data_IF_908273973325
#
_entry.id   IF_908273973325
#
_cell.length_a   1.000
_cell.length_b   1.000
_cell.length_c   1.000
_cell.angle_alpha   90.00
_cell.angle_beta   90.00
_cell.angle_gamma   90.00
#
_symmetry.space_group_name_H-M   'P 1'
#
loop_
_entity.id
_entity.type
_entity.pdbx_description
1 polymer ?
#
# COMPACT_ATOMS: atom_id res chain seq x y z
N UNK A 1 -54.56 -22.36 44.53
CA UNK A 1 -54.83 -20.80 45.16
C UNK A 1 -52.96 -20.49 45.02
N UNK A 2 -52.82 -18.84 44.88
CA UNK A 2 -51.41 -18.69 43.85
C UNK A 2 -51.14 -17.97 43.04
N UNK A 3 -52.05 -16.89 42.75
CA UNK A 3 -51.90 -16.38 41.20
C UNK A 3 -51.14 -15.37 41.31
N UNK A 4 -50.00 -15.01 40.64
CA UNK A 4 -49.39 -13.40 40.42
C UNK A 4 -48.95 -13.09 39.03
N UNK A 5 -49.25 -12.05 38.05
CA UNK A 5 -49.19 -11.97 36.88
C UNK A 5 -48.88 -9.84 37.31
N UNK A 6 -47.66 -9.41 36.32
CA UNK A 6 -47.57 -9.96 34.89
C UNK A 6 -46.25 -9.08 34.78
N UNK A 7 -45.28 -9.20 34.06
CA UNK A 7 -44.58 -8.12 33.19
C UNK A 7 -43.73 -8.69 32.01
N UNK A 8 -44.15 -8.63 29.99
CA UNK A 8 -43.94 -8.59 29.17
C UNK A 8 -42.90 -7.85 29.13
N UNK A 9 -41.44 -7.90 28.64
CA UNK A 9 -40.58 -7.63 28.12
C UNK A 9 -40.62 -7.58 26.26
N UNK A 10 -41.35 -6.48 25.84
CA UNK A 10 -41.52 -6.64 24.36
C UNK A 10 -40.46 -6.91 23.41
N UNK A 11 -40.10 -7.37 22.24
CA UNK A 11 -39.29 -7.94 21.63
C UNK A 11 -39.17 -6.61 20.50
N UNK A 12 -38.24 -6.09 20.67
CA UNK A 12 -37.75 -3.98 20.10
C UNK A 12 -38.10 -4.57 18.71
N UNK A 13 -39.15 -4.21 18.08
CA UNK A 13 -39.80 -4.70 16.93
C UNK A 13 -38.82 -4.46 15.37
N UNK A 14 -38.81 -4.69 14.13
CA UNK A 14 -38.38 -4.23 13.21
C UNK A 14 -38.07 -3.19 12.51
N UNK A 15 -39.39 -2.55 12.88
CA UNK A 15 -39.68 -0.88 12.39
C UNK A 15 -38.92 -0.13 13.73
N UNK A 16 -38.91 -0.14 14.86
CA UNK A 16 -37.99 0.78 15.64
C UNK A 16 -36.43 0.91 15.34
N UNK A 17 -35.99 -0.26 15.08
CA UNK A 17 -34.60 0.08 14.02
C UNK A 17 -34.56 1.12 12.81
N UNK A 18 -35.52 0.38 11.95
CA UNK A 18 -35.45 0.66 10.77
C UNK A 18 -35.98 2.27 10.42
N UNK A 19 -37.03 2.84 11.39
CA UNK A 19 -37.42 4.10 11.90
C UNK A 19 -36.04 4.91 12.74
N UNK A 20 -35.13 4.50 13.60
CA UNK A 20 -34.43 5.44 14.29
C UNK A 20 -32.99 5.26 13.18
N UNK A 21 -32.80 4.75 11.88
CA UNK A 21 -31.85 4.52 10.98
C UNK A 21 -32.14 5.75 9.64
N UNK A 22 -33.54 5.51 9.83
CA UNK A 22 -34.41 6.76 8.38
C UNK A 22 -34.53 8.04 9.37
N UNK A 23 -34.52 8.21 10.86
CA UNK A 23 -34.32 9.54 10.84
C UNK A 23 -32.73 9.98 11.03
N UNK A 24 -31.92 9.29 11.28
CA UNK A 24 -30.26 9.44 11.58
C UNK A 24 -29.94 9.83 9.73
N UNK A 25 -30.75 9.17 8.40
CA UNK A 25 -29.98 9.73 7.52
C UNK A 25 -30.70 10.68 6.82
N UNK A 26 -32.11 11.29 7.63
CA UNK A 26 -32.73 12.40 7.20
C UNK A 26 -31.92 13.72 8.27
N UNK A 27 -31.52 13.53 9.40
CA UNK A 27 -31.41 14.63 9.87
C UNK A 27 -29.63 15.06 9.71
N UNK A 28 -28.72 14.05 9.64
CA UNK A 28 -27.41 14.15 8.71
C UNK A 28 -28.13 14.92 7.63
N UNK A 29 -28.58 15.28 6.68
CA UNK A 29 -28.77 16.41 5.55
C UNK A 29 -29.28 17.37 5.41
N UNK A 30 -29.66 17.68 6.62
CA UNK A 30 -29.99 19.14 7.05
C UNK A 30 -28.52 19.82 7.55
N UNK A 31 -27.60 18.77 8.38
CA UNK A 31 -26.18 19.67 9.05
C UNK A 31 -25.63 20.40 8.43
N UNK A 32 -25.70 19.55 6.94
CA UNK A 32 -24.65 20.19 5.63
C UNK A 32 -24.87 21.75 4.96
N UNK A 33 -25.76 21.99 5.62
CA UNK A 33 -25.71 23.80 5.41
C UNK A 33 -25.46 24.94 6.78
N UNK A 34 -24.90 24.34 7.60
CA UNK A 34 -24.41 24.95 8.72
C UNK A 34 -23.35 25.25 9.97
N UNK A 35 -22.44 24.40 8.83
CA UNK A 35 -21.40 24.27 9.54
C UNK A 35 -20.01 25.44 8.32
N UNK A 36 -20.06 26.24 8.06
CA UNK A 36 -18.51 26.65 7.25
C UNK A 36 -17.94 27.56 8.14
N UNK A 37 -17.40 27.63 8.70
CA UNK A 37 -16.51 28.50 10.11
C UNK A 37 -15.13 28.39 10.96
N UNK A 38 -14.15 28.20 10.06
CA UNK A 38 -12.73 28.43 11.53
C UNK A 38 -12.74 26.46 11.60
N UNK A 39 -11.13 26.22 11.17
CA UNK A 39 -10.22 25.42 12.95
C UNK A 39 -9.08 25.82 12.97
N UNK A 40 -8.84 26.53 14.11
CA UNK A 40 -7.51 27.21 14.43
C UNK A 40 -7.12 27.16 15.74
N UNK A 41 -7.71 25.68 16.42
CA UNK A 41 -7.75 25.55 18.07
C UNK A 41 -6.84 23.76 18.41
N UNK A 42 -5.90 23.80 17.63
CA UNK A 42 -5.17 21.97 18.22
C UNK A 42 -4.14 22.09 17.63
N UNK A 43 -2.77 23.40 18.05
CA UNK A 43 -1.76 23.17 17.15
C UNK A 43 -0.86 22.75 18.56
N UNK A 44 -0.47 22.99 19.60
CA UNK A 44 0.07 23.09 20.80
C UNK A 44 0.01 22.26 21.96
N UNK A 45 0.19 20.65 21.40
CA UNK A 45 0.74 19.51 22.21
C UNK A 45 1.51 18.74 21.71
N UNK A 46 2.51 18.68 20.71
CA UNK A 46 3.62 17.84 20.05
C UNK A 46 5.00 18.81 20.12
N UNK A 47 5.77 18.51 21.78
CA UNK A 47 6.58 18.50 21.97
C UNK A 47 7.86 17.59 22.33
N UNK A 48 8.72 17.17 21.27
CA UNK A 48 9.77 15.52 21.06
C UNK A 48 10.62 16.17 21.71
N UNK A 49 11.39 15.19 22.80
CA UNK A 49 12.33 15.80 23.21
C UNK A 49 13.70 15.07 22.27
N UNK A 50 14.69 15.96 21.91
CA UNK A 50 16.07 15.07 21.58
C UNK A 50 16.64 14.13 22.54
N UNK A 51 16.93 12.92 21.85
CA UNK A 51 17.71 11.81 22.20
C UNK A 51 19.56 11.91 21.55
N UNK A 52 21.03 12.30 22.02
CA UNK A 52 22.17 11.90 22.12
C UNK A 52 21.78 10.85 22.53
N UNK A 53 23.38 10.16 22.26
CA UNK A 53 23.88 8.98 22.39
C UNK A 53 25.41 9.03 21.41
N UNK A 54 26.26 8.37 21.79
CA UNK A 54 27.72 8.41 20.97
C UNK A 54 28.09 7.04 20.22
N UNK A 55 29.21 7.53 19.08
CA UNK A 55 29.93 6.18 18.97
C UNK A 55 31.49 6.51 18.98
N UNK A 56 32.35 5.97 19.68
CA UNK A 56 34.03 6.40 19.57
C UNK A 56 34.20 5.04 18.69
N UNK A 57 34.97 5.28 18.04
CA UNK A 57 36.47 3.87 17.19
C UNK A 57 35.94 2.65 17.24
N UNK A 58 36.73 2.32 16.01
CA UNK A 58 37.28 0.96 15.87
C UNK A 58 38.12 0.88 14.89
N UNK A 59 38.96 0.34 14.26
CA UNK A 59 40.18 0.40 13.24
C UNK A 59 41.11 -0.38 12.92
N UNK A 60 40.99 -0.55 11.55
CA UNK A 60 42.31 -1.24 11.00
C UNK A 60 42.18 -3.32 11.96
N UNK A 61 42.66 -4.30 10.72
CA UNK A 61 43.35 -4.35 10.04
C UNK A 61 42.73 -6.05 9.29
N UNK A 62 43.17 -6.38 8.02
CA UNK A 62 44.07 -6.85 7.52
C UNK A 62 44.56 -7.22 5.96
N UNK A 63 45.30 -6.68 5.10
CA UNK A 63 45.05 -7.58 3.49
C UNK A 63 46.59 -7.84 3.54
N UNK A 64 46.94 -8.98 2.97
CA UNK A 64 47.68 -9.75 2.25
C UNK A 64 48.18 -10.79 2.06
N UNK A 65 48.38 -11.40 0.42
CA UNK A 65 48.61 -12.72 0.03
C UNK A 65 48.20 -13.93 -0.58
N UNK A 66 48.00 -13.53 -2.18
CA UNK A 66 48.46 -15.17 -2.43
C UNK A 66 48.54 -14.94 -3.92
N UNK A 67 49.95 -15.14 -4.74
CA UNK A 67 50.39 -15.33 -5.89
C UNK A 67 50.76 -16.42 -6.61
N UNK A 68 50.70 -17.00 -6.90
CA UNK A 68 51.63 -17.47 -8.13
C UNK A 68 51.92 -19.35 -7.55
N UNK A 69 51.73 -20.23 -8.19
CA UNK A 69 52.62 -21.28 -8.55
C UNK A 69 51.46 -21.64 -10.28
N UNK A 70 52.72 -22.48 -10.62
CA UNK A 70 52.48 -22.53 -12.07
C UNK A 70 53.07 -24.28 -12.55
N UNK A 71 52.82 -24.47 -14.09
CA UNK A 71 53.11 -25.75 -14.41
C UNK A 71 52.72 -27.21 -13.80
N UNK A 72 52.15 -28.13 -14.53
CA UNK A 72 52.70 -28.59 -15.74
C UNK A 72 51.82 -30.09 -15.90
N UNK A 73 51.40 -30.32 -17.13
CA UNK A 73 51.30 -31.56 -17.85
C UNK A 73 50.99 -31.32 -19.47
N UNK A 74 51.24 -32.34 -19.87
CA UNK A 74 50.80 -32.79 -21.52
C UNK A 74 50.02 -34.14 -21.57
N UNK A 75 49.59 -34.53 -22.87
CA UNK A 75 49.73 -34.25 -24.24
C UNK A 75 48.80 -34.65 -24.74
N UNK A 76 48.26 -34.08 -25.64
CA UNK A 76 47.03 -34.86 -26.53
C UNK A 76 45.83 -34.35 -27.31
N UNK A 77 46.43 -34.25 -28.96
CA UNK A 77 45.27 -33.79 -29.91
C UNK A 77 45.58 -34.74 -31.10
N UNK A 78 45.00 -34.80 -31.84
CA UNK A 78 44.27 -34.12 -33.23
C UNK A 78 42.82 -33.77 -33.62
N UNK A 79 43.17 -32.75 -34.27
CA UNK A 79 41.38 -32.18 -35.16
C UNK A 79 40.02 -32.33 -34.67
N UNK A 80 39.65 -30.91 -35.23
CA UNK A 80 40.08 -30.18 -35.86
C UNK A 80 38.23 -29.49 -36.86
N UNK A 81 37.55 -29.22 -36.10
CA UNK A 81 36.59 -28.59 -37.12
C UNK A 81 35.82 -28.19 -35.62
N UNK A 82 35.04 -26.86 -35.60
CA UNK A 82 34.47 -25.80 -34.88
C UNK A 82 35.68 -24.82 -33.76
N UNK A 83 36.55 -24.56 -34.32
CA UNK A 83 36.91 -23.53 -33.54
C UNK A 83 36.63 -21.75 -34.45
N UNK A 84 36.16 -21.86 -35.22
CA UNK A 84 35.80 -20.89 -36.86
C UNK A 84 34.91 -20.02 -35.73
N UNK A 85 34.14 -20.06 -35.47
CA UNK A 85 32.66 -19.61 -35.15
C UNK A 85 32.55 -18.71 -34.09
N UNK A 86 33.73 -18.45 -33.50
CA UNK A 86 33.34 -18.51 -31.78
C UNK A 86 34.14 -16.59 -31.97
N UNK A 87 34.66 -16.48 -32.72
CA UNK A 87 35.79 -15.02 -32.64
C UNK A 87 34.73 -14.30 -33.45
N UNK A 88 34.38 -14.32 -35.04
CA UNK A 88 33.58 -13.81 -35.25
C UNK A 88 32.49 -12.93 -34.79
N UNK A 89 31.84 -14.22 -34.22
CA UNK A 89 30.38 -13.72 -33.80
C UNK A 89 30.41 -12.82 -32.37
N UNK A 90 31.61 -12.52 -31.10
CA UNK A 90 32.10 -11.43 -30.58
C UNK A 90 31.87 -10.24 -30.77
N UNK A 91 32.65 -10.15 -32.52
CA UNK A 91 33.29 -8.88 -33.18
C UNK A 91 31.64 -8.25 -33.28
N UNK A 92 30.77 -9.10 -34.04
CA UNK A 92 29.83 -8.66 -34.54
C UNK A 92 28.80 -7.85 -33.63
N UNK A 93 28.67 -8.95 -32.37
CA UNK A 93 27.63 -8.13 -31.18
C UNK A 93 28.48 -6.87 -30.61
N UNK A 94 29.89 -6.55 -30.72
CA UNK A 94 30.56 -5.60 -30.35
C UNK A 94 30.35 -4.83 -31.23
N UNK A 95 29.98 -4.72 -32.82
CA UNK A 95 29.70 -3.44 -33.54
C UNK A 95 28.30 -3.13 -33.29
N UNK A 96 27.58 -4.03 -33.32
CA UNK A 96 26.30 -4.02 -32.88
C UNK A 96 25.53 -2.82 -31.91
N UNK A 97 26.56 -3.15 -30.27
CA UNK A 97 26.17 -2.15 -29.23
C UNK A 97 27.00 -1.03 -29.52
N UNK A 98 27.77 -1.00 -30.62
CA UNK A 98 28.57 0.40 -30.21
C UNK A 98 27.66 1.19 -31.85
N UNK A 99 26.84 0.74 -32.80
CA UNK A 99 25.77 1.12 -33.11
C UNK A 99 24.95 1.83 -32.45
N UNK A 100 24.14 0.95 -31.59
CA UNK A 100 23.07 1.18 -30.48
C UNK A 100 23.52 2.55 -29.66
N UNK A 101 24.68 2.21 -28.99
CA UNK A 101 24.77 3.65 -28.04
C UNK A 101 25.78 4.61 -29.15
N UNK A 102 26.17 4.51 -30.12
CA UNK A 102 26.59 5.95 -30.98
C UNK A 102 25.15 6.28 -31.18
N UNK A 103 23.76 5.65 -31.58
CA UNK A 103 22.79 6.52 -32.14
C UNK A 103 21.95 7.30 -30.93
N UNK A 104 22.01 6.32 -29.68
CA UNK A 104 21.49 6.89 -28.69
C UNK A 104 22.64 8.46 -28.27
N UNK A 105 23.63 8.32 -27.87
CA UNK A 105 24.38 9.72 -28.16
C UNK A 105 24.66 10.53 -29.00
N UNK A 106 24.19 10.07 -30.29
CA UNK A 106 23.86 11.12 -31.15
C UNK A 106 22.25 11.30 -31.12
N UNK A 107 21.14 11.03 -30.90
CA UNK A 107 20.25 11.26 -30.11
C UNK A 107 20.01 12.26 -29.33
N UNK A 108 21.11 12.35 -28.70
CA UNK A 108 21.14 12.90 -27.10
C UNK A 108 22.00 14.41 -27.83
N UNK A 109 22.85 14.02 -28.46
CA UNK A 109 24.03 15.26 -28.93
C UNK A 109 23.13 16.17 -29.86
N UNK A 110 21.99 15.92 -30.87
CA UNK A 110 21.42 16.40 -31.96
C UNK A 110 20.41 16.86 -30.96
N UNK A 111 19.39 16.18 -29.74
CA UNK A 111 18.34 17.05 -28.94
C UNK A 111 19.19 17.86 -28.21
N UNK A 112 20.47 18.05 -27.86
CA UNK A 112 21.14 18.93 -27.20
C UNK A 112 20.97 20.01 -28.09
N UNK A 113 22.06 19.76 -29.45
CA UNK A 113 22.15 20.73 -30.04
C UNK A 113 21.08 21.45 -30.59
N UNK A 114 19.63 20.95 -31.03
CA UNK A 114 18.31 21.49 -31.29
C UNK A 114 17.76 22.41 -29.99
N UNK A 115 17.93 21.54 -28.84
CA UNK A 115 17.44 22.63 -27.61
C UNK A 115 18.62 23.58 -27.38
N UNK A 116 19.48 23.50 -27.82
CA UNK A 116 20.70 24.83 -28.28
C UNK A 116 20.44 25.98 -29.06
N UNK A 117 19.95 25.45 -30.07
CA UNK A 117 19.98 25.90 -31.35
C UNK A 117 18.46 26.61 -31.50
N UNK A 118 17.48 26.26 -30.72
CA UNK A 118 15.89 26.14 -30.39
C UNK A 118 16.28 27.89 -29.32
N UNK A 119 16.81 27.42 -28.50
CA UNK A 119 17.05 28.62 -27.18
C UNK A 119 17.80 29.67 -27.92
N UNK A 120 18.95 29.32 -28.55
CA UNK A 120 19.64 30.88 -29.13
C UNK A 120 18.40 31.23 -30.18
N UNK A 121 17.67 30.52 -31.06
CA UNK A 121 16.18 31.57 -31.38
C UNK A 121 15.67 32.29 -31.16
N UNK A 122 15.45 31.41 -30.18
CA UNK A 122 14.28 31.76 -28.94
C UNK A 122 14.75 33.25 -28.29
N UNK A 123 16.61 32.99 -27.93
CA UNK A 123 17.02 34.44 -27.15
C UNK A 123 17.04 35.56 -27.87
N UNK A 124 17.16 34.92 -29.36
CA UNK A 124 17.93 36.53 -30.27
C UNK A 124 16.13 36.59 -30.89
N UNK A 125 15.23 36.08 -30.68
CA UNK A 125 13.49 36.70 -31.28
C UNK A 125 13.34 37.46 -29.93
N UNK A 126 13.58 36.79 -28.88
CA UNK A 126 13.31 37.54 -27.25
C UNK A 126 13.99 38.68 -27.11
N UNK A 127 15.14 39.01 -27.64
CA UNK A 127 15.86 40.41 -27.63
C UNK A 127 15.65 41.36 -28.62
N UNK A 128 14.98 40.83 -29.25
CA UNK A 128 14.41 41.63 -30.94
C UNK A 128 13.18 42.08 -30.12
N UNK A 129 12.09 41.61 -29.44
CA UNK A 129 10.94 42.17 -28.75
C UNK A 129 10.68 42.13 -27.71
N UNK A 130 11.68 42.66 -26.72
CA UNK A 130 11.39 43.27 -25.36
C UNK A 130 12.98 43.87 -24.96
N UNK A 131 13.45 44.85 -25.96
CA UNK A 131 13.96 45.89 -25.79
C UNK A 131 13.73 47.13 -26.13
N UNK A 132 12.62 47.92 -25.25
CA UNK A 132 12.89 49.43 -25.12
C UNK A 132 14.27 49.86 -25.60
N UNK A 133 14.24 51.37 -25.93
CA UNK A 133 15.47 51.78 -26.82
C UNK A 133 16.07 53.03 -25.64
N UNK A 134 16.20 52.28 -24.48
CA UNK A 134 17.12 53.37 -23.54
C UNK A 134 18.26 52.03 -22.51
N UNK A 135 19.46 52.95 -22.10
CA UNK A 135 20.45 52.59 -22.15
C UNK A 135 20.50 51.69 -20.84
N UNK A 136 19.94 50.32 -20.91
CA UNK A 136 20.08 49.93 -19.09
C UNK A 136 21.49 48.91 -19.14
N UNK A 137 22.55 49.30 -17.94
CA UNK A 137 23.41 48.23 -18.52
C UNK A 137 23.62 47.26 -19.39
N UNK A 138 24.31 46.28 -19.62
CA UNK A 138 24.92 45.09 -20.09
C UNK A 138 24.81 44.32 -18.63
N UNK A 139 25.53 44.99 -17.50
CA UNK A 139 25.91 43.76 -16.55
C UNK A 139 24.56 43.55 -15.45
N UNK A 140 23.63 44.69 -16.01
CA UNK A 140 22.67 43.97 -15.35
C UNK A 140 21.86 42.95 -15.90
N UNK A 141 21.94 42.99 -16.98
CA UNK A 141 20.95 42.10 -18.07
C UNK A 141 21.47 40.76 -18.01
N UNK A 142 22.89 40.92 -17.44
CA UNK A 142 24.03 39.46 -17.02
C UNK A 142 23.56 38.79 -15.98
N UNK A 143 23.56 40.06 -14.45
CA UNK A 143 22.80 39.02 -13.35
C UNK A 143 21.54 38.73 -13.28
N UNK A 144 20.58 39.49 -13.75
CA UNK A 144 19.06 39.40 -13.86
C UNK A 144 18.76 38.03 -14.63
N UNK A 145 19.95 37.20 -15.86
CA UNK A 145 19.79 36.23 -16.50
C UNK A 145 20.46 34.79 -16.03
N UNK A 146 21.45 35.36 -15.29
CA UNK A 146 22.00 34.38 -14.15
C UNK A 146 20.96 34.10 -12.67
N UNK A 147 20.35 35.16 -12.02
CA UNK A 147 19.67 35.15 -11.02
C UNK A 147 18.37 34.01 -11.65
N UNK A 148 17.72 34.37 -12.72
CA UNK A 148 16.84 33.74 -13.60
C UNK A 148 17.21 32.06 -13.59
N UNK A 149 18.14 32.16 -13.90
CA UNK A 149 18.67 30.72 -14.34
C UNK A 149 19.11 29.75 -12.89
N UNK A 150 18.99 30.52 -11.76
CA UNK A 150 19.05 30.03 -10.10
C UNK A 150 17.58 30.07 -9.82
N UNK A 151 16.44 30.23 -10.41
CA UNK A 151 15.86 30.18 -10.11
C UNK A 151 14.60 29.51 -10.42
N UNK A 152 15.16 28.90 -11.98
CA UNK A 152 14.55 27.24 -12.56
C UNK A 152 15.11 26.13 -12.19
N UNK A 153 16.16 25.94 -11.38
CA UNK A 153 16.92 24.69 -10.99
C UNK A 153 15.94 24.29 -9.58
N UNK A 154 14.53 24.33 -9.74
CA UNK A 154 14.09 23.77 -8.80
C UNK A 154 14.37 22.66 -8.59
N UNK A 155 14.68 21.46 -7.96
CA UNK A 155 14.66 19.95 -7.94
C UNK A 155 13.32 19.35 -7.88
N UNK A 156 13.00 18.52 -9.25
CA UNK A 156 11.45 17.71 -9.24
C UNK A 156 11.92 16.90 -8.20
N UNK A 157 11.42 16.90 -6.92
CA UNK A 157 10.89 16.25 -5.59
C UNK A 157 9.29 16.08 -5.92
N UNK A 158 9.26 14.90 -6.13
CA UNK A 158 7.69 14.02 -6.28
C UNK A 158 7.40 14.69 -4.75
N UNK A 159 6.13 16.03 -5.07
CA UNK A 159 5.54 16.29 -3.88
C UNK A 159 4.81 15.29 -3.27
N UNK A 160 4.94 15.05 -1.75
CA UNK A 160 3.99 14.65 -0.99
C UNK A 160 2.38 15.39 -0.99
N UNK A 161 1.78 15.29 -1.33
CA UNK A 161 0.19 15.25 -1.70
C UNK A 161 -0.93 14.18 -1.28
N UNK A 162 -1.61 14.83 -0.40
CA UNK A 162 -2.90 13.98 0.26
C UNK A 162 -3.92 14.30 0.60
N UNK A 163 -5.08 13.66 1.38
CA UNK A 163 -5.84 14.60 1.60
C UNK A 163 -6.35 13.56 2.95
N UNK A 164 -6.36 14.35 3.86
CA UNK A 164 -7.25 13.74 5.08
C UNK A 164 -9.00 12.95 4.73
N UNK A 165 -8.38 11.35 5.18
CA UNK A 165 -9.80 11.02 4.64
C UNK A 165 -11.35 11.14 5.76
N UNK A 166 -12.23 11.73 5.03
CA UNK A 166 -12.97 12.26 5.52
C UNK A 166 -13.97 10.95 6.14
N UNK A 167 -14.13 10.51 7.41
CA UNK A 167 -14.69 9.39 7.66
C UNK A 167 -16.56 9.10 7.29
N UNK A 168 -17.05 10.29 7.26
CA UNK A 168 -18.26 10.24 6.95
C UNK A 168 -18.78 10.41 5.18
N UNK A 169 -18.11 11.13 4.39
CA UNK A 169 -17.80 10.84 3.01
C UNK A 169 -17.28 9.67 2.08
N UNK A 170 -15.90 9.77 2.59
CA UNK A 170 -14.89 8.78 1.87
C UNK A 170 -15.42 7.09 2.83
N UNK A 171 -16.24 6.85 3.05
CA UNK A 171 -15.85 5.54 3.74
C UNK A 171 -17.56 4.71 3.33
N UNK A 172 -16.93 3.61 2.17
CA UNK A 172 -18.11 2.67 2.07
C UNK A 172 -19.18 2.00 3.31
N UNK A 173 -20.24 2.57 3.98
CA UNK A 173 -20.91 2.13 4.82
C UNK A 173 -21.57 1.15 4.28
N UNK A 174 -22.00 0.80 3.25
CA UNK A 174 -22.44 -0.28 2.44
C UNK A 174 -21.77 -1.65 2.92
N UNK A 175 -20.32 -1.60 3.27
CA UNK A 175 -19.26 -2.51 3.61
C UNK A 175 -19.01 -3.25 4.86
N UNK A 176 -19.88 -2.15 5.84
CA UNK A 176 -20.61 -2.72 7.09
C UNK A 176 -20.90 -4.14 7.11
N UNK A 177 -21.92 -4.44 5.94
CA UNK A 177 -22.72 -5.63 6.05
C UNK A 177 -21.96 -6.68 4.66
N UNK A 178 -22.57 -8.13 5.03
CA UNK A 178 -23.65 -8.46 5.88
C UNK A 178 -23.43 -8.41 7.72
N UNK A 179 -24.57 -8.33 7.91
CA UNK A 179 -24.89 -8.69 9.82
C UNK A 179 -25.49 -9.41 9.88
N UNK A 180 -24.72 -10.12 10.79
CA UNK A 180 -24.99 -11.95 11.05
C UNK A 180 -24.75 -11.65 13.07
N UNK A 181 -26.56 -12.04 13.31
CA UNK A 181 -26.58 -12.43 14.56
C UNK A 181 -27.62 -14.02 14.78
N UNK A 182 -26.80 -14.63 15.93
CA UNK A 182 -27.02 -16.20 16.09
C UNK A 182 -27.37 -17.02 14.88
N UNK A 183 -26.27 -16.89 14.04
CA UNK A 183 -26.23 -17.15 13.03
C UNK A 183 -27.32 -16.49 11.86
N UNK A 184 -28.30 -15.68 11.89
CA UNK A 184 -28.74 -15.58 11.06
C UNK A 184 -28.16 -14.26 10.53
N UNK A 185 -28.86 -13.63 8.91
CA UNK A 185 -28.54 -12.80 8.25
C UNK A 185 -29.30 -11.68 8.42
N UNK A 186 -28.93 -10.76 9.26
CA UNK A 186 -30.17 -9.40 9.53
C UNK A 186 -30.54 -8.72 8.17
N UNK A 187 -29.04 -8.16 7.90
CA UNK A 187 -29.06 -7.63 6.61
C UNK A 187 -28.09 -8.25 5.80
N UNK A 188 -28.47 -8.13 4.54
CA UNK A 188 -27.35 -9.00 3.46
C UNK A 188 -26.38 -7.88 2.89
N UNK A 189 -25.81 -8.23 2.66
CA UNK A 189 -24.23 -7.63 1.98
C UNK A 189 -23.11 -8.21 0.53
N UNK A 190 -22.09 -7.95 0.58
CA UNK A 190 -21.55 -8.36 -0.31
C UNK A 190 -20.77 -10.26 0.15
N UNK A 191 -19.76 -10.13 -0.52
CA UNK A 191 -19.43 -11.56 -0.05
C UNK A 191 -18.83 -12.29 0.68
N UNK A 192 -19.16 -12.71 2.09
CA UNK A 192 -19.05 -13.03 3.32
C UNK A 192 -18.74 -14.29 3.40
N UNK A 193 -17.33 -14.58 4.48
CA UNK A 193 -16.57 -15.84 4.52
C UNK A 193 -17.71 -16.63 5.08
N UNK A 194 -17.91 -17.95 5.82
CA UNK A 194 -18.87 -19.01 6.91
C UNK A 194 -18.44 -18.47 7.80
N UNK A 195 -19.42 -18.00 8.58
CA UNK A 195 -19.39 -16.83 9.67
C UNK A 195 -19.98 -18.36 11.08
N UNK A 196 -19.82 -18.51 12.32
CA UNK A 196 -20.38 -19.37 13.35
C UNK A 196 -21.92 -19.53 13.24
N UNK A 197 -22.68 -20.52 12.93
CA UNK A 197 -23.61 -20.74 12.63
C UNK A 197 -24.21 -21.22 14.43
N UNK A 198 -23.87 -20.49 15.19
CA UNK A 198 -24.40 -21.06 16.81
C UNK A 198 -25.62 -20.14 17.12
N UNK A 199 -26.72 -20.76 17.78
CA UNK A 199 -27.60 -19.51 18.07
C UNK A 199 -26.76 -18.61 19.88
N UNK A 200 -25.91 -19.72 20.30
CA UNK A 200 -25.85 -18.82 21.81
C UNK A 200 -24.19 -19.55 21.72
N UNK A 201 -23.36 -19.21 21.98
CA UNK A 201 -21.72 -18.56 22.49
C UNK A 201 -22.03 -18.33 23.95
N UNK A 202 -20.52 -19.50 24.58
CA UNK A 202 -20.07 -18.86 25.52
C UNK A 202 -18.77 -18.69 25.92
N UNK A 203 -18.15 -17.47 26.62
CA UNK A 203 -17.02 -17.28 27.11
C UNK A 203 -16.94 -16.66 28.63
N UNK A 204 -15.52 -17.34 28.38
CA UNK A 204 -15.40 -17.05 29.97
C UNK A 204 -14.66 -17.77 30.58
N UNK A 205 -13.50 -18.24 31.46
CA UNK A 205 -13.03 -19.07 32.47
C UNK A 205 -12.46 -18.51 33.69
N UNK A 206 -13.24 -19.03 34.96
CA UNK A 206 -13.88 -20.53 35.25
C UNK A 206 -15.60 -20.39 34.90
N UNK A 207 -15.54 -18.89 34.99
CA UNK A 207 -17.51 -19.00 35.05
C UNK A 207 -18.26 -18.96 33.31
N UNK A 208 -18.53 -19.50 32.56
CA UNK A 208 -19.26 -19.14 31.20
C UNK A 208 -20.61 -17.91 31.23
N UNK A 209 -19.87 -17.02 30.69
CA UNK A 209 -21.03 -16.21 30.21
C UNK A 209 -21.46 -16.30 29.21
N UNK A 210 -22.53 -16.66 28.92
CA UNK A 210 -24.03 -17.22 27.71
C UNK A 210 -23.65 -15.87 27.11
N UNK A 211 -23.35 -15.41 25.86
CA UNK A 211 -24.19 -14.45 25.18
C UNK A 211 -24.66 -14.93 23.77
N UNK A 212 -24.38 -14.30 23.05
CA UNK A 212 -25.06 -14.31 21.51
C UNK A 212 -24.14 -13.73 20.45
N UNK A 213 -23.84 -14.93 19.55
CA UNK A 213 -22.78 -14.30 18.83
C UNK A 213 -23.55 -13.33 17.44
N UNK A 214 -22.44 -12.68 17.45
CA UNK A 214 -22.27 -11.26 16.45
C UNK A 214 -21.47 -11.43 15.54
N UNK A 215 -21.74 -11.19 13.80
CA UNK A 215 -20.45 -11.65 13.13
C UNK A 215 -20.98 -10.22 12.16
N UNK A 216 -19.65 -9.47 11.42
CA UNK A 216 -20.07 -8.00 10.81
C UNK A 216 -18.66 -7.76 10.24
N UNK A 217 -18.85 -6.94 9.39
CA UNK A 217 -17.48 -6.13 9.35
C UNK A 217 -16.93 -4.85 9.95
N UNK A 218 -15.70 -4.55 10.63
CA UNK A 218 -15.18 -3.23 11.47
C UNK A 218 -14.29 -2.59 10.00
N UNK A 219 -14.24 -1.79 9.91
CA UNK A 219 -13.08 -0.54 9.23
C UNK A 219 -11.70 -0.24 10.68
N UNK A 220 -11.15 -1.23 10.58
CA UNK A 220 -9.78 -1.67 11.64
C UNK A 220 -8.90 -0.75 11.08
N UNK A 221 -8.08 -0.39 10.32
CA UNK A 221 -6.82 -0.14 9.84
C UNK A 221 -6.85 0.74 8.51
N UNK A 222 -6.36 1.85 8.53
CA UNK A 222 -6.07 2.52 7.17
C UNK A 222 -4.53 2.20 6.93
N UNK A 223 -4.43 2.95 5.21
CA UNK A 223 -2.92 1.79 4.97
C UNK A 223 -3.00 3.23 4.25
N UNK A 224 -1.28 4.11 4.00
CA UNK A 224 -0.76 4.50 2.85
C UNK A 224 0.17 3.67 1.98
N UNK A 225 0.26 4.13 0.86
CA UNK A 225 1.51 3.31 -0.09
C UNK A 225 1.68 4.30 -1.12
N UNK A 226 2.93 4.87 -0.99
CA UNK A 226 3.68 5.82 -1.23
C UNK A 226 4.83 5.33 -1.91
N UNK A 227 5.24 6.05 -3.23
CA UNK A 227 6.50 6.28 -3.76
C UNK A 227 7.35 7.10 -3.03
N UNK A 228 7.04 7.98 -2.08
CA UNK A 228 7.92 9.29 -1.43
C UNK A 228 8.02 8.53 0.02
N UNK A 229 9.04 8.82 0.32
CA UNK A 229 9.18 8.50 1.84
C UNK A 229 8.74 9.27 2.89
N UNK A 230 8.12 9.05 4.29
CA UNK A 230 7.39 9.50 5.19
C UNK A 230 6.24 10.20 4.30
N UNK A 231 5.80 10.14 3.59
CA UNK A 231 5.03 10.85 2.94
C UNK A 231 3.20 10.09 3.86
N UNK A 232 2.37 10.84 4.29
CA UNK A 232 1.53 10.28 4.80
C UNK A 232 0.49 10.85 4.08
N UNK A 233 -0.34 10.50 3.23
CA UNK A 233 -1.23 10.52 2.09
C UNK A 233 -2.85 10.74 2.39
N UNK A 234 -3.64 9.55 3.38
CA UNK A 234 -4.48 9.57 4.03
C UNK A 234 -4.17 10.83 5.73
N UNK A 235 -3.39 11.24 5.89
CA UNK A 235 -3.38 12.34 6.72
C UNK A 235 -3.11 13.59 6.22
N UNK A 236 -3.60 13.83 5.01
CA UNK A 236 -3.31 15.09 4.23
C UNK A 236 -2.04 15.71 3.16
N UNK A 237 -1.10 14.74 3.19
CA UNK A 237 0.40 14.91 2.48
C UNK A 237 0.71 15.06 3.60
N UNK A 238 1.25 15.10 4.54
CA UNK A 238 2.00 15.73 5.75
C UNK A 238 3.11 14.86 5.29
N UNK A 239 4.43 15.48 5.52
CA UNK A 239 5.46 14.44 5.39
C UNK A 239 6.38 14.88 6.53
N UNK A 240 6.75 13.58 7.08
CA UNK A 240 7.29 13.54 9.04
C UNK A 240 8.85 13.63 8.74
N UNK A 241 9.43 13.16 8.04
CA UNK A 241 10.33 13.46 7.92
C UNK A 241 11.36 13.44 6.02
N UNK A 242 12.29 14.07 6.13
CA UNK A 242 12.71 14.40 4.52
C UNK A 242 14.11 14.05 4.75
N UNK A 243 14.03 12.42 4.69
CA UNK A 243 15.11 11.52 3.82
C UNK A 243 15.50 11.91 2.70
N UNK A 244 16.51 11.83 2.29
CA UNK A 244 16.82 11.94 1.15
C UNK A 244 16.64 10.90 0.16
N UNK A 245 17.48 10.65 -1.43
CA UNK A 245 16.60 9.23 -2.38
C UNK A 245 16.99 8.25 -1.81
N UNK A 246 16.87 7.61 -0.65
CA UNK A 246 17.09 6.14 -0.17
C UNK A 246 15.69 5.95 0.49
N UNK A 247 14.92 4.93 -0.01
CA UNK A 247 13.86 4.15 0.14
C UNK A 247 13.23 4.82 -1.01
N UNK A 248 13.12 5.82 -1.77
CA UNK A 248 12.24 6.27 -3.26
C UNK A 248 11.71 5.13 -3.59
N UNK A 249 10.48 4.98 -3.71
CA UNK A 249 9.54 4.23 -4.80
C UNK A 249 9.91 5.06 -6.48
N UNK A 250 10.29 3.60 -7.48
CA UNK A 250 10.24 4.32 -8.40
C UNK A 250 9.45 3.19 -9.45
N UNK A 251 9.31 3.05 -11.22
CA UNK A 251 8.56 2.12 -11.77
C UNK A 251 9.95 2.01 -12.60
N UNK A 252 10.83 0.83 -12.43
CA UNK A 252 11.56 0.66 -13.52
C UNK A 252 11.22 -0.35 -14.51
N UNK A 253 11.44 -0.35 -15.31
CA UNK A 253 11.27 -1.23 -16.76
C UNK A 253 12.44 -1.82 -17.22
N UNK A 254 12.34 -2.98 -17.17
CA UNK A 254 13.57 -4.07 -17.27
C UNK A 254 13.60 -4.19 -19.29
N UNK A 255 14.90 -3.77 -19.29
CA UNK A 255 15.36 -3.43 -21.05
C UNK A 255 15.15 -5.10 -21.29
N UNK A 256 15.31 -6.04 -20.86
CA UNK A 256 15.22 -7.50 -21.42
C UNK A 256 14.30 -8.41 -21.77
N UNK A 257 13.09 -7.94 -20.97
CA UNK A 257 12.13 -9.03 -20.91
C UNK A 257 10.43 -7.46 -21.13
N UNK A 258 10.70 -6.39 -21.02
CA UNK A 258 9.98 -6.00 -21.06
C UNK A 258 8.55 -5.64 -19.54
N UNK A 259 9.19 -6.38 -18.42
CA UNK A 259 8.47 -5.98 -17.90
C UNK A 259 8.48 -5.18 -16.95
N UNK A 260 7.43 -4.97 -15.97
CA UNK A 260 8.05 -3.60 -15.46
C UNK A 260 8.13 -3.57 -13.41
N UNK A 261 8.87 -3.33 -13.25
CA UNK A 261 9.39 -3.77 -11.59
C UNK A 261 8.89 -2.44 -11.01
N UNK A 262 8.53 -1.97 -9.97
CA UNK A 262 7.81 -0.98 -9.02
C UNK A 262 8.09 -1.02 -7.39
N UNK A 263 8.58 0.10 -6.93
CA UNK A 263 8.59 -0.29 -5.28
C UNK A 263 7.82 0.66 -4.32
N UNK A 264 7.16 0.74 -3.38
CA UNK A 264 6.55 1.39 -2.48
C UNK A 264 6.55 1.28 -1.44
N UNK A 265 6.58 2.11 -0.50
CA UNK A 265 6.94 2.57 1.10
C UNK A 265 5.19 2.39 1.47
N UNK A 266 4.82 1.56 2.80
CA UNK A 266 3.64 1.45 3.45
C UNK A 266 3.78 1.87 5.08
N UNK A 267 2.83 2.71 5.37
CA UNK A 267 2.38 3.54 6.14
C UNK A 267 0.92 3.03 7.37
N UNK A 268 0.85 1.98 8.21
CA UNK A 268 0.25 1.52 8.74
C UNK A 268 -0.45 1.81 10.09
N UNK A 269 -1.67 2.47 9.93
CA UNK A 269 -2.59 2.81 10.85
C UNK A 269 -3.79 2.24 11.98
N UNK A 270 -3.83 1.92 12.67
CA UNK A 270 -4.96 1.86 13.67
C UNK A 270 -5.80 3.37 13.58
N UNK A 271 -7.09 2.35 12.79
CA UNK A 271 -8.13 3.94 12.32
C UNK A 271 -9.46 2.90 12.72
N UNK A 272 -10.49 2.93 13.61
CA UNK A 272 -11.30 2.39 14.59
C UNK A 272 -12.51 3.45 14.31
N UNK A 273 -12.54 3.73 12.89
CA UNK A 273 -13.83 4.63 12.90
C UNK A 273 -14.94 4.47 13.08
N UNK A 274 -15.46 3.05 13.53
CA UNK A 274 -16.86 3.27 13.70
C UNK A 274 -16.79 3.03 15.99
N UNK A 275 -15.62 3.06 16.67
CA UNK A 275 -15.55 3.51 17.48
C UNK A 275 -15.99 4.97 18.25
N UNK A 276 -15.09 5.86 16.88
CA UNK A 276 -15.00 7.17 17.34
C UNK A 276 -16.42 7.75 16.65
N UNK A 277 -17.40 7.18 15.81
CA UNK A 277 -18.78 7.73 15.48
C UNK A 277 -19.29 7.37 16.01
N UNK A 278 -19.54 6.43 17.11
CA UNK A 278 -20.61 6.28 18.08
C UNK A 278 -21.65 5.11 17.46
N UNK A 279 -21.32 4.75 16.48
CA UNK A 279 -22.26 4.30 15.69
C UNK A 279 -22.87 3.06 15.64
N UNK A 280 -22.33 2.25 16.98
CA UNK A 280 -22.47 0.73 17.47
C UNK A 280 -22.00 0.67 18.83
N UNK A 281 -21.92 1.55 19.53
CA UNK A 281 -21.36 1.68 20.71
C UNK A 281 -21.79 0.50 21.95
N UNK A 282 -22.86 0.00 22.09
CA UNK A 282 -23.83 -0.89 22.47
C UNK A 282 -22.90 -2.43 22.04
N UNK A 283 -22.35 -2.52 21.43
CA UNK A 283 -21.15 -3.84 21.06
C UNK A 283 -19.70 -3.67 21.97
N UNK A 284 -19.46 -4.01 22.98
CA UNK A 284 -18.48 -5.43 23.91
C UNK A 284 -17.43 -5.69 22.67
N UNK A 285 -18.15 -5.96 21.71
CA UNK A 285 -17.03 -6.47 20.15
C UNK A 285 -15.87 -5.84 19.96
N UNK A 286 -16.06 -4.28 19.69
CA UNK A 286 -15.34 -3.29 19.14
C UNK A 286 -14.14 -3.02 19.67
N UNK A 287 -12.77 -2.87 19.05
CA UNK A 287 -11.35 -2.50 18.97
C UNK A 287 -11.57 -1.08 19.72
N UNK A 288 -11.26 -1.03 21.16
CA UNK A 288 -11.61 0.50 21.93
C UNK A 288 -9.79 1.06 21.61
N UNK A 289 -9.63 1.30 20.47
CA UNK A 289 -8.07 2.00 20.23
C UNK A 289 -8.00 3.36 20.02
N UNK A 290 -7.11 3.81 19.99
CA UNK A 290 -6.69 5.44 19.28
C UNK A 290 -6.06 5.03 17.64
N UNK A 291 -6.70 6.56 17.34
CA UNK A 291 -5.97 6.55 15.83
C UNK A 291 -4.43 6.77 15.89
N UNK A 292 -3.39 6.24 15.79
CA UNK A 292 -1.79 5.87 16.06
C UNK A 292 -1.47 5.66 14.87
N UNK A 293 0.00 5.84 14.69
CA UNK A 293 0.43 5.21 13.23
C UNK A 293 1.54 3.64 13.51
N UNK A 294 1.01 2.59 13.23
CA UNK A 294 1.48 1.81 14.02
C UNK A 294 2.57 1.02 13.37
N UNK A 295 2.78 1.54 12.15
CA UNK A 295 4.16 0.82 11.40
C UNK A 295 4.16 1.76 10.21
N UNK A 296 5.73 2.05 10.00
CA UNK A 296 6.76 2.73 8.92
C UNK A 296 7.47 1.89 8.55
N UNK A 297 7.19 1.69 7.20
CA UNK A 297 8.00 0.94 6.70
C UNK A 297 9.71 1.23 6.04
N UNK A 298 9.58 2.78 6.00
CA UNK A 298 11.19 3.22 6.00
C UNK A 298 11.90 2.95 7.09
N UNK A 299 11.75 2.97 8.67
CA UNK A 299 12.50 2.04 9.50
C UNK A 299 12.77 0.85 9.68
N UNK A 300 12.17 0.08 8.49
CA UNK A 300 12.26 -1.36 8.47
C UNK A 300 13.85 -1.81 7.25
N UNK A 301 14.89 -2.30 7.95
CA UNK A 301 15.74 -2.70 6.85
C UNK A 301 15.32 -3.45 6.40
N UNK A 302 14.33 -4.65 6.62
CA UNK A 302 13.83 -5.92 5.62
C UNK A 302 12.98 -5.40 4.58
N UNK A 303 12.53 -4.16 4.39
CA UNK A 303 11.44 -3.79 3.57
C UNK A 303 12.15 -3.63 2.59
N UNK A 304 13.28 -2.47 2.19
CA UNK A 304 13.96 -2.39 1.47
C UNK A 304 14.98 -3.13 0.37
N UNK A 305 14.88 -4.58 1.30
CA UNK A 305 15.75 -5.28 0.73
C UNK A 305 14.79 -6.74 0.41
N UNK A 306 15.19 -7.14 -0.91
CA UNK A 306 14.07 -8.83 -0.98
C UNK A 306 15.34 -9.64 -0.41
N UNK A 307 16.30 -9.70 -0.55
CA UNK A 307 17.47 -11.30 0.02
C UNK A 307 17.04 -11.14 1.61
N UNK A 308 17.24 -10.11 1.98
CA UNK A 308 16.86 -9.80 3.65
C UNK A 308 15.98 -11.09 4.03
N UNK A 309 14.62 -10.34 3.54
CA UNK A 309 13.14 -10.74 3.51
C UNK A 309 13.27 -12.00 3.36
N UNK A 310 13.72 -12.78 2.02
CA UNK A 310 13.51 -14.70 1.72
C UNK A 310 14.75 -14.77 2.70
N UNK A 311 15.10 -14.89 3.54
CA UNK A 311 16.28 -15.13 4.52
C UNK A 311 14.96 -15.37 6.10
N UNK A 312 14.42 -14.66 6.06
CA UNK A 312 13.39 -14.49 7.00
C UNK A 312 12.04 -15.43 6.67
N UNK A 313 11.65 -15.49 5.39
CA UNK A 313 10.54 -16.36 4.92
C UNK A 313 11.24 -17.87 3.67
N UNK A 314 12.16 -17.86 4.19
CA UNK A 314 12.38 -19.55 3.40
C UNK A 314 11.46 -20.18 2.46
N UNK A 315 10.66 -19.84 2.99
CA UNK A 315 8.85 -20.65 2.53
C UNK A 315 8.88 -20.16 0.73
N UNK A 316 9.40 -18.58 0.62
CA UNK A 316 9.40 -17.97 -0.62
C UNK A 316 9.80 -18.89 -1.81
N UNK A 317 10.85 -19.68 -1.45
CA UNK A 317 12.16 -20.13 -2.16
C UNK A 317 11.01 -21.74 -2.71
N UNK A 318 10.22 -22.10 -1.86
CA UNK A 318 9.16 -22.95 -2.21
C UNK A 318 8.11 -22.63 -3.27
N UNK A 319 7.53 -21.29 -3.63
CA UNK A 319 6.70 -20.36 -3.89
C UNK A 319 6.81 -19.84 -5.18
N UNK A 320 8.21 -19.71 -5.60
CA UNK A 320 9.01 -19.03 -6.44
C UNK A 320 8.72 -20.05 -7.71
N UNK A 321 8.13 -21.72 -7.98
CA UNK A 321 8.27 -21.81 -8.88
C UNK A 321 6.82 -21.58 -9.74
N UNK A 322 7.04 -22.23 -10.68
CA UNK A 322 5.93 -21.58 -11.85
C UNK A 322 4.82 -22.53 -11.72
N UNK A 323 4.35 -23.41 -11.13
CA UNK A 323 3.30 -24.26 -10.66
C UNK A 323 2.78 -23.66 -9.16
N UNK A 324 3.40 -23.28 -8.63
CA UNK A 324 2.95 -22.08 -7.13
C UNK A 324 2.28 -21.07 -8.07
N UNK A 325 2.69 -20.45 -8.89
CA UNK A 325 2.60 -19.14 -9.45
C UNK A 325 1.38 -18.96 -10.44
N UNK A 326 1.63 -20.21 -10.95
CA UNK A 326 -0.02 -20.71 -11.79
C UNK A 326 -1.23 -20.71 -11.17
N UNK A 327 -0.78 -21.61 -9.54
CA UNK A 327 -2.23 -21.41 -8.71
C UNK A 327 -2.35 -20.45 -8.10
N UNK A 328 -1.91 -19.12 -8.87
CA UNK A 328 -2.43 -18.18 -8.48
C UNK A 328 -3.51 -17.20 -9.06
N UNK A 329 -3.35 -17.55 -10.38
CA UNK A 329 -4.76 -17.53 -11.54
C UNK A 329 -6.04 -18.08 -10.53
N UNK A 330 -5.95 -19.47 -10.28
CA UNK A 330 -7.19 -20.01 -9.85
C UNK A 330 -7.99 -18.99 -8.40
N UNK A 331 -6.79 -18.23 -7.41
CA UNK A 331 -6.97 -17.73 -6.47
C UNK A 331 -7.72 -16.04 -7.14
N UNK A 332 -7.04 -15.95 -8.47
CA UNK A 332 -7.65 -14.65 -8.75
C UNK A 332 -9.50 -14.53 -9.42
N UNK A 333 -9.29 -15.78 -9.71
CA UNK A 333 -11.17 -16.05 -10.21
C UNK A 333 -11.81 -16.19 -8.87
N UNK A 334 -11.22 -17.12 -8.31
CA UNK A 334 -12.39 -17.34 -6.98
C UNK A 334 -12.68 -15.94 -5.82
N UNK A 335 -11.87 -15.18 -5.94
CA UNK A 335 -11.38 -13.66 -5.07
C UNK A 335 -12.09 -12.65 -5.91
N UNK A 336 -12.18 -12.88 -7.57
CA UNK A 336 -13.59 -12.01 -8.21
C UNK A 336 -15.22 -12.42 -8.36
N UNK A 337 -15.16 -13.90 -8.23
CA UNK A 337 -15.99 -14.41 -8.28
C UNK A 337 -16.61 -14.08 -7.14
N UNK A 338 -16.11 -14.60 -5.50
CA UNK A 338 -16.72 -14.17 -4.24
C UNK A 338 -15.74 -14.09 -3.32
N UNK A 339 -14.60 -15.05 -2.92
CA UNK A 339 -13.77 -14.90 -1.92
C UNK A 339 -12.47 -15.55 -2.12
N UNK A 340 -11.30 -15.17 -1.95
CA UNK A 340 -10.07 -15.91 -2.03
C UNK A 340 -10.09 -16.80 -1.72
N UNK A 341 -9.30 -18.00 -2.01
CA UNK A 341 -8.78 -18.98 -1.42
C UNK A 341 -7.66 -19.02 -0.33
N UNK A 342 -8.16 -19.34 0.58
CA UNK A 342 -7.32 -19.04 2.07
C UNK A 342 -5.91 -19.86 1.98
N UNK A 343 -6.29 -21.12 1.52
CA UNK A 343 -5.01 -22.37 1.10
C UNK A 343 -3.91 -22.15 0.15
N UNK A 344 -4.30 -20.61 -0.14
CA UNK A 344 -3.31 -20.19 -1.31
C UNK A 344 -2.63 -19.03 -0.75
N UNK A 345 -2.04 -18.95 0.37
CA UNK A 345 -1.61 -17.70 0.86
C UNK A 345 -0.54 -17.06 0.60
N UNK A 346 0.43 -17.70 -0.47
CA UNK A 346 1.54 -16.88 -0.99
C UNK A 346 0.54 -16.47 -2.25
N UNK A 347 -0.26 -16.58 -2.59
CA UNK A 347 -0.99 -15.46 -3.59
C UNK A 347 -2.22 -14.82 -3.12
N UNK A 348 -1.81 -13.40 -3.88
CA UNK A 348 -2.82 -11.94 -3.49
C UNK A 348 -3.59 -12.04 -4.85
N UNK A 349 -4.62 -13.06 -5.25
CA UNK A 349 -5.20 -13.35 -6.23
C UNK A 349 -4.47 -12.78 -7.83
N UNK A 350 -5.69 -11.59 -8.07
CA UNK A 350 -5.32 -11.03 -9.33
C UNK A 350 -4.30 -10.30 -9.58
N UNK A 351 -3.95 -9.75 -7.99
CA UNK A 351 -2.56 -8.85 -7.83
C UNK A 351 -1.63 -9.28 -8.17
N UNK A 352 -1.28 -11.16 -7.65
CA UNK A 352 0.16 -11.52 -8.15
C UNK A 352 0.85 -12.33 -7.19
N UNK A 353 1.94 -12.07 -6.65
CA UNK A 353 2.39 -13.14 -5.67
C UNK A 353 2.91 -12.15 -4.36
N UNK A 354 2.80 -12.94 -3.18
CA UNK A 354 2.75 -12.24 -1.95
C UNK A 354 4.37 -11.94 -1.34
N UNK A 355 5.04 -13.16 -2.27
CA UNK A 355 6.34 -13.04 -1.89
C UNK A 355 7.35 -12.29 -2.68
N UNK A 356 8.41 -11.42 -2.49
CA UNK A 356 9.01 -11.60 -1.18
C UNK A 356 8.09 -10.49 -0.12
N UNK A 357 8.24 -10.43 1.44
CA UNK A 357 7.02 -9.80 2.14
C UNK A 357 7.53 -8.45 1.95
N UNK A 358 7.83 -7.43 0.67
CA UNK A 358 8.65 -6.08 1.11
C UNK A 358 8.13 -4.94 -0.39
N UNK A 359 8.60 -4.08 -0.27
CA UNK A 359 8.14 -2.66 -1.33
C UNK A 359 8.06 -3.11 -2.48
N UNK A 360 8.55 -4.43 -2.85
CA UNK A 360 8.59 -5.06 -4.38
C UNK A 360 7.71 -5.12 -5.15
N UNK A 361 7.27 -5.55 -5.91
CA UNK A 361 6.36 -5.88 -7.25
C UNK A 361 7.15 -6.05 -8.53
N UNK A 362 7.53 -7.50 -8.56
CA UNK A 362 7.55 -7.63 -9.80
C UNK A 362 7.52 -7.23 -11.21
N UNK A 363 5.64 -7.73 -11.04
CA UNK A 363 5.04 -7.61 -12.04
C UNK A 363 3.80 -6.28 -11.98
N UNK A 364 4.32 -4.84 -12.40
CA UNK A 364 3.95 -3.89 -12.37
C UNK A 364 2.90 -3.52 -13.95
N UNK A 365 1.31 -4.08 -13.43
CA UNK A 365 0.53 -3.73 -14.50
C UNK A 365 0.21 -2.18 -14.60
N UNK A 366 -0.24 -1.73 -13.11
CA UNK A 366 -0.55 -0.28 -13.55
C UNK A 366 -0.53 -0.13 -11.13
N UNK A 367 -0.47 1.50 -11.05
CA UNK A 367 -0.17 1.19 -9.69
C UNK A 367 -1.06 0.74 -8.91
N UNK A 368 -2.79 0.96 -8.85
CA UNK A 368 -3.74 0.62 -8.64
C UNK A 368 -3.35 -1.05 -7.89
N UNK A 369 -3.03 -1.60 -9.06
CA UNK A 369 -2.81 -3.08 -8.95
C UNK A 369 -1.77 -3.38 -8.12
N UNK A 370 -0.44 -2.97 -8.25
CA UNK A 370 0.75 -2.45 -7.50
C UNK A 370 0.56 -2.58 -6.16
N UNK A 371 -0.27 -1.33 -5.40
CA UNK A 371 -0.18 -0.57 -4.52
C UNK A 371 -1.58 -1.78 -3.43
N UNK A 372 -2.32 -2.37 -4.13
CA UNK A 372 -3.28 -3.33 -4.06
C UNK A 372 -2.31 -4.65 -3.31
N UNK A 373 -1.55 -4.89 -4.09
CA UNK A 373 -0.63 -6.17 -3.51
C UNK A 373 -0.10 -5.85 -2.79
N UNK A 374 0.90 -4.84 -2.21
CA UNK A 374 1.93 -4.12 -1.48
C UNK A 374 0.42 -3.94 -0.04
N UNK A 375 -0.31 -3.43 -0.25
CA UNK A 375 -1.02 -3.76 0.85
C UNK A 375 -1.41 -5.46 1.53
N UNK A 376 -1.55 -5.91 0.76
CA UNK A 376 -1.79 -7.63 0.80
C UNK A 376 -0.03 -8.61 1.33
N UNK A 377 0.42 -7.89 0.65
CA UNK A 377 2.19 -8.07 1.29
C UNK A 377 2.11 -7.56 2.80
N UNK A 378 1.88 -6.73 3.12
CA UNK A 378 1.74 -6.12 4.29
C UNK A 378 0.67 -6.35 5.56
N UNK A 379 0.42 -6.68 5.05
CA UNK A 379 -1.09 -7.84 6.03
C UNK A 379 -0.51 -9.16 6.19
N UNK A 380 0.12 -9.57 5.76
CA UNK A 380 0.45 -11.18 5.23
C UNK A 380 1.66 -11.08 6.10
N UNK A 381 2.45 -10.01 5.60
CA UNK A 381 3.76 -9.88 7.13
C UNK A 381 3.39 -9.66 8.21
N UNK A 382 2.39 -8.54 8.91
CA UNK A 382 1.99 -8.46 10.00
C UNK A 382 1.75 -9.18 10.73
N UNK A 383 0.54 -10.56 10.24
CA UNK A 383 0.35 -11.51 11.05
C UNK A 383 2.01 -12.51 11.05
N UNK A 384 2.46 -13.10 10.20
CA UNK A 384 4.14 -12.86 10.74
C UNK A 384 5.32 -12.63 11.84
N UNK A 385 4.65 -11.63 11.85
CA UNK A 385 5.46 -11.13 13.08
C UNK A 385 4.62 -10.67 14.17
N UNK A 386 3.49 -11.54 14.22
CA UNK A 386 1.97 -11.35 15.37
C UNK A 386 1.72 -9.88 15.52
N UNK A 387 2.09 -8.79 14.50
CA UNK A 387 1.15 -7.62 15.20
C UNK A 387 -0.41 -7.77 14.70
N UNK A 388 -0.80 -8.07 13.75
CA UNK A 388 -2.09 -8.77 13.36
C UNK A 388 -2.86 -10.24 13.48
N UNK A 389 -3.77 -10.11 13.63
CA UNK A 389 -4.78 -11.43 14.61
C UNK A 389 -5.49 -12.17 14.35
N UNK A 390 -6.09 -13.15 14.64
CA UNK A 390 -7.30 -13.70 14.09
C UNK A 390 -8.20 -13.12 14.86
N UNK A 391 -9.56 -13.07 14.40
CA UNK A 391 -10.81 -12.10 14.62
C UNK A 391 -12.40 -12.81 14.14
N UNK A 392 -12.01 -14.16 13.43
CA UNK A 392 -13.45 -15.08 12.67
C UNK A 392 -13.26 -16.49 12.93
N UNK A 393 -14.12 -16.70 12.83
CA UNK A 393 -14.77 -18.25 13.29
C UNK A 393 -15.07 -18.87 14.98
N UNK A 394 -14.72 -19.60 15.15
CA UNK A 394 -15.17 -20.37 16.38
C UNK A 394 -13.83 -19.42 17.78
N UNK A 395 -12.77 -19.42 17.11
CA UNK A 395 -11.14 -19.17 17.92
C UNK A 395 -11.90 -17.44 18.46
N UNK A 396 -12.59 -16.77 16.95
CA UNK A 396 -12.19 -15.31 17.65
C UNK A 396 -13.54 -14.50 18.52
N UNK A 397 -14.84 -15.70 18.79
CA UNK A 397 -15.85 -15.13 19.64
C UNK A 397 -15.87 -14.68 20.56
N UNK A 398 -14.66 -15.10 21.46
CA UNK A 398 -14.24 -14.64 22.85
C UNK A 398 -12.74 -13.87 23.04
N UNK A 399 -12.58 -13.37 21.99
CA UNK A 399 -11.13 -12.78 21.75
C UNK A 399 -10.49 -13.29 20.67
N UNK A 400 -9.25 -12.14 20.33
CA UNK A 400 -8.60 -12.40 19.06
C UNK A 400 -7.05 -13.50 18.98
N UNK A 401 -7.23 -14.40 18.22
CA UNK A 401 -6.27 -15.83 18.26
C UNK A 401 -4.87 -15.08 17.89
N UNK A 402 -3.89 -15.79 18.07
CA UNK A 402 -2.83 -15.55 17.11
C UNK A 402 -2.86 -16.65 15.30
N UNK A 403 -2.36 -16.05 14.53
CA UNK A 403 -3.04 -16.62 13.40
C UNK A 403 -1.60 -16.27 12.14
N UNK A 404 -0.37 -16.92 11.97
CA UNK A 404 0.84 -16.65 11.56
C UNK A 404 0.66 -16.63 10.00
N UNK A 405 -0.80 -17.46 9.38
CA UNK A 405 -0.30 -17.23 7.91
C UNK A 405 -2.18 -16.31 7.60
N UNK A 406 -1.65 -15.84 6.55
CA UNK A 406 -3.15 -14.38 6.51
C UNK A 406 -4.17 -15.02 5.71
N UNK A 407 -5.22 -15.69 6.96
CA UNK A 407 -7.15 -15.47 6.55
C UNK A 407 -7.40 -14.28 5.12
N UNK A 408 -7.12 -14.30 3.75
CA UNK A 408 -7.14 -13.39 2.59
C UNK A 408 -8.76 -13.35 2.68
N UNK A 409 -9.64 -14.01 3.09
CA UNK A 409 -11.40 -14.38 3.12
C UNK A 409 -11.90 -13.24 4.57
N UNK A 410 -10.57 -13.09 5.59
CA UNK A 410 -10.72 -12.15 6.27
C UNK A 410 -10.84 -10.82 6.29
N UNK A 411 -10.54 -10.20 5.37
CA UNK A 411 -10.40 -8.89 5.00
C UNK A 411 -11.22 -8.44 3.48
N UNK A 412 -11.04 -7.26 3.62
CA UNK A 412 -11.38 -6.39 2.40
C UNK A 412 -10.87 -4.98 2.38
N UNK A 413 -10.59 -4.86 1.18
CA UNK A 413 -9.85 -3.29 0.84
C UNK A 413 -10.99 -2.46 -0.05
N UNK A 414 -11.04 -0.79 0.72
CA UNK A 414 -11.59 -0.04 -0.17
C UNK A 414 -10.50 1.20 0.10
N UNK A 415 -10.52 1.57 -1.77
CA UNK A 415 -9.67 2.84 -1.66
C UNK A 415 -10.13 4.33 -1.42
N UNK A 416 -9.59 5.00 -0.12
CA UNK A 416 -9.15 6.12 0.21
C UNK A 416 -9.05 7.44 -0.45
N UNK A 417 -7.75 7.32 -0.79
CA UNK A 417 -6.82 8.43 -2.14
C UNK A 417 -6.72 7.51 -3.29
N UNK A 418 -6.27 8.01 -4.18
CA UNK A 418 -6.33 9.20 -4.54
C UNK A 418 -7.50 9.65 -4.89
N UNK A 419 -8.59 8.52 -5.74
CA UNK A 419 -10.27 8.97 -5.41
C UNK A 419 -10.95 7.87 -4.79
N UNK A 420 -11.32 8.16 -3.94
CA UNK A 420 -12.04 6.69 -2.92
C UNK A 420 -13.37 6.60 -3.51
N UNK A 421 -13.52 5.26 -2.88
CA UNK A 421 -14.73 4.32 -3.86
C UNK A 421 -15.48 4.12 -2.91
N UNK A 422 -16.21 5.33 -2.78
CA UNK A 422 -17.87 5.55 -1.78
C UNK A 422 -18.91 4.27 -1.83
N UNK A 423 -18.94 3.29 -2.86
CA UNK A 423 -20.10 2.67 -3.35
C UNK A 423 -19.74 1.58 -3.41
N UNK A 424 -18.60 0.61 -3.51
CA UNK A 424 -17.95 -0.66 -3.01
C UNK A 424 -16.47 -0.85 -2.50
N UNK A 425 -16.64 -2.36 -1.79
CA UNK A 425 -15.37 -2.60 -1.46
C UNK A 425 -15.13 -3.98 -1.63
N UNK A 426 -13.69 -4.61 -1.76
CA UNK A 426 -13.29 -5.16 -2.51
C UNK A 426 -12.48 -6.77 -1.63
N UNK A 427 -12.87 -8.11 -1.67
CA UNK A 427 -12.20 -8.67 -1.12
C UNK A 427 -10.78 -8.91 -0.89
N UNK A 428 -9.87 -9.44 -1.18
CA UNK A 428 -8.19 -9.52 -1.32
C UNK A 428 -8.47 -10.33 -2.40
N UNK A 429 -7.05 -10.42 -3.36
CA UNK A 429 -7.41 -10.73 -4.64
C UNK A 429 -8.32 -10.26 -6.00
N UNK A 430 -9.65 -9.74 -5.29
CA UNK A 430 -10.24 -9.28 -6.13
C UNK A 430 -9.85 -8.21 -7.64
N UNK A 431 -9.55 -8.75 -8.89
CA UNK A 431 -9.17 -7.71 -9.81
C UNK A 431 -9.50 -6.40 -10.01
N UNK A 432 -8.78 -5.60 -9.80
CA UNK A 432 -9.21 -3.86 -10.37
C UNK A 432 -9.52 -3.66 -11.62
N UNK A 433 -9.57 -4.20 -12.82
CA UNK A 433 -9.84 -3.72 -14.31
C UNK A 433 -11.23 -3.39 -14.32
N UNK A 434 -12.37 -3.91 -13.52
CA UNK A 434 -13.58 -3.34 -13.59
C UNK A 434 -14.03 -2.33 -12.49
N UNK A 435 -12.55 -1.62 -11.33
CA UNK A 435 -12.91 -0.08 -11.02
C UNK A 435 -11.90 0.70 -10.78
N UNK A 436 -10.61 0.41 -11.01
CA UNK A 436 -9.83 0.94 -11.16
C UNK A 436 -8.96 2.24 -12.10
N UNK A 437 -9.98 1.98 -13.15
CA UNK A 437 -10.09 2.77 -14.48
C UNK A 437 -10.42 4.41 -13.79
N UNK A 438 -9.32 5.12 -14.11
CA UNK A 438 -9.67 6.49 -13.58
C UNK A 438 -9.32 7.03 -11.90
N UNK A 439 -8.44 6.02 -11.26
CA UNK A 439 -8.32 5.65 -10.04
C UNK A 439 -6.50 6.28 -9.64
N UNK A 440 -5.69 6.07 -10.94
CA UNK A 440 -4.38 6.54 -10.93
C UNK A 440 -4.23 7.53 -12.10
N UNK A 441 -3.52 8.66 -12.01
CA UNK A 441 -3.66 9.81 -12.83
C UNK A 441 -2.34 10.87 -12.22
N UNK A 442 -1.36 10.73 -13.37
CA UNK A 442 -0.37 11.81 -13.26
C UNK A 442 0.04 12.81 -12.39
N UNK A 443 1.26 13.38 -11.68
CA UNK A 443 1.07 14.03 -10.55
C UNK A 443 0.58 14.33 -9.26
N UNK A 444 -0.49 13.74 -9.20
CA UNK A 444 -1.06 13.65 -7.56
C UNK A 444 -1.81 12.38 -7.45
N UNK A 445 -2.14 11.11 -8.49
CA UNK A 445 -2.67 9.66 -7.95
C UNK A 445 -1.76 8.98 -8.21
N UNK A 446 -0.15 9.18 -7.80
CA UNK A 446 0.83 8.06 -8.56
C UNK A 446 1.19 7.13 -6.40
N UNK A 447 0.50 7.79 -5.69
CA UNK A 447 0.16 7.54 -3.96
C UNK A 447 -0.90 7.33 -4.19
N UNK A 448 -1.38 6.23 -3.29
CA UNK A 448 -2.67 5.20 -2.66
C UNK A 448 -3.18 4.99 -1.41
N UNK A 449 -4.24 5.32 -1.06
CA UNK A 449 -4.53 5.43 0.21
C UNK A 449 -5.91 3.82 0.20
N UNK A 450 -5.88 2.81 1.19
CA UNK A 450 -6.77 1.62 1.16
C UNK A 450 -7.64 1.95 2.76
N UNK A 451 -8.72 1.77 3.04
CA UNK A 451 -9.61 1.57 4.31
C UNK A 451 -9.18 -0.22 4.60
N UNK A 452 -8.94 -0.87 5.71
CA UNK A 452 -9.13 -2.20 5.43
C UNK A 452 -10.20 -2.40 6.81
N UNK A 453 -11.38 -3.30 5.49
CA UNK A 453 -12.04 -3.65 6.39
C UNK A 453 -12.00 -5.38 7.11
N UNK A 454 -12.11 -5.56 8.73
CA UNK A 454 -12.18 -6.88 8.53
C UNK A 454 -13.02 -7.26 9.46
N UNK A 455 -13.20 -8.86 8.85
CA UNK A 455 -14.47 -9.73 9.40
C UNK A 455 -13.93 -9.74 11.19
N UNK A 456 -15.80 -9.45 11.48
CA UNK A 456 -15.42 -9.87 13.22
C UNK A 456 -16.24 -10.57 13.46
N UNK A 457 -16.24 -11.86 14.17
CA UNK A 457 -16.75 -12.70 14.96
C UNK A 457 -16.79 -12.62 16.61
N UNK A 458 -17.63 -12.50 17.01
CA UNK A 458 -17.79 -12.31 18.92
C UNK A 458 -18.74 -12.65 19.36
N UNK A 459 -18.81 -13.16 20.62
CA UNK A 459 -20.31 -13.26 21.73
C UNK A 459 -20.37 -12.00 22.61
N UNK A 460 -21.60 -11.54 22.12
CA UNK A 460 -22.36 -10.44 22.71
C UNK A 460 -22.91 -10.91 24.04
N UNK A 461 -22.34 -10.46 25.06
CA UNK A 461 -22.33 -11.08 26.49
C UNK A 461 -23.35 -10.21 27.10
#
# INVERSE_FOLDING_TARGET
>A
MGTFCIHNTAPISRQHIKEKLKTFLLENSSISKRKEESPFIFLNALTVPKMHLPMKAMTQTTARSLSKSKRRSSKGSPLGLMKGAKEEFSALLLIEKKTETIHSHILFFIRFFLQRTLAKKFFRAWQKFFLPKRAISTKVFGCLFLAFSLLVFQPLHAKCVGRFVNPVTDICWKCLFPIKIAGFTIAKGGADPESVNKLLCTCGKPIPRVGIPVSFWEPARLVDVTRTPYCLVNMGGISVAKTGTRGWGDIEEDPDTVTKKSFYQVHWYTYPVVYWLELLIDFVCLETLSIDLAYVTELDPLWNDDEKNSILNPEALLFGNVIAQAACAADCIAATANLPLDPLFWCGGCQGSLYPFTGTVDHHTGGVQASLLIVQKMIARLHREGLLWGYMGEAGLCGKYFMPFICKSQYRTQMTYPVSNTKNCHPLGHTEIFWGAGKEFPYKGSDFGYLIWRKRDCCLL
#
